data_IF_510128808270
#
_entry.id   IF_510128808270
#
_cell.length_a   1.000
_cell.length_b   1.000
_cell.length_c   1.000
_cell.angle_alpha   90.00
_cell.angle_beta   90.00
_cell.angle_gamma   90.00
#
_symmetry.space_group_name_H-M   'P 1'
#
loop_
_entity.id
_entity.type
_entity.pdbx_description
1 polymer ?
#
# COMPACT_ATOMS: atom_id res chain seq x y z
N UNK A 1 -13.66 8.71 1.19
CA UNK A 1 -12.71 8.52 1.94
C UNK A 1 -13.57 9.05 3.40
N UNK A 2 -13.75 10.22 3.68
CA UNK A 2 -14.56 10.61 4.85
C UNK A 2 -15.79 9.52 4.57
N UNK A 3 -16.33 9.55 4.00
CA UNK A 3 -17.67 8.69 3.70
C UNK A 3 -17.76 7.66 4.30
N UNK A 4 -16.63 6.72 3.72
CA UNK A 4 -16.60 5.49 4.43
C UNK A 4 -16.22 5.55 5.32
N UNK A 5 -15.07 6.36 6.08
CA UNK A 5 -14.16 5.92 7.28
C UNK A 5 -15.40 6.67 8.11
N UNK A 6 -16.32 7.41 7.80
CA UNK A 6 -17.96 7.69 8.68
C UNK A 6 -18.41 6.34 8.84
N UNK A 7 -18.49 5.63 7.75
CA UNK A 7 -19.58 4.45 7.61
C UNK A 7 -18.79 2.76 8.64
N UNK A 8 -17.45 3.59 9.30
CA UNK A 8 -16.61 2.66 9.60
C UNK A 8 -16.19 0.98 8.69
N UNK A 9 -16.20 1.40 7.29
CA UNK A 9 -15.62 0.87 6.90
C UNK A 9 -14.29 0.16 6.58
N UNK A 10 -13.57 0.05 8.03
CA UNK A 10 -12.50 -0.31 8.09
C UNK A 10 -11.53 -1.61 7.58
N UNK A 11 -10.67 -2.04 6.67
CA UNK A 11 -9.94 -3.27 5.89
C UNK A 11 -8.41 -2.77 6.74
N UNK A 12 -7.88 -3.84 6.12
CA UNK A 12 -6.70 -4.14 5.47
C UNK A 12 -5.97 -4.56 4.15
N UNK A 13 -4.65 -4.26 3.82
CA UNK A 13 -4.19 -4.78 2.51
C UNK A 13 -3.10 -5.63 3.45
N UNK A 14 -3.07 -7.09 3.20
CA UNK A 14 -2.05 -7.56 3.61
C UNK A 14 -1.18 -7.75 2.78
N UNK A 15 0.66 -7.77 2.98
CA UNK A 15 1.05 -7.43 1.96
C UNK A 15 2.86 -8.15 2.40
N UNK A 16 3.82 -8.73 1.82
CA UNK A 16 5.04 -9.01 2.09
C UNK A 16 5.59 -7.77 2.00
N UNK A 17 5.57 -7.27 1.19
CA UNK A 17 6.55 -5.84 0.94
C UNK A 17 5.55 -4.65 0.34
N UNK A 18 5.72 -3.49 0.72
CA UNK A 18 4.86 -2.39 0.09
C UNK A 18 6.58 -1.46 -0.89
N UNK A 19 6.24 -0.76 -1.92
CA UNK A 19 7.77 -0.04 -2.35
C UNK A 19 7.37 1.68 -2.33
N UNK A 20 8.08 2.37 -2.13
CA UNK A 20 8.51 3.81 -2.44
C UNK A 20 9.84 4.39 -2.68
N UNK A 21 9.44 5.41 -3.22
CA UNK A 21 10.62 6.26 -3.96
C UNK A 21 11.43 7.39 -2.84
N UNK A 22 12.81 6.39 -2.93
CA UNK A 22 13.94 7.57 -2.14
C UNK A 22 14.60 8.03 -3.09
N UNK A 23 14.99 9.30 -2.93
CA UNK A 23 15.52 10.30 -3.87
C UNK A 23 16.95 10.17 -3.51
N UNK A 24 17.82 9.57 -4.35
CA UNK A 24 19.21 9.41 -4.28
C UNK A 24 20.03 10.54 -5.31
N UNK A 25 20.94 11.69 -4.63
CA UNK A 25 21.47 12.37 -6.43
C UNK A 25 20.23 13.01 -6.58
N UNK A 26 19.34 13.32 -6.23
CA UNK A 26 18.33 14.23 -7.25
C UNK A 26 16.97 13.23 -7.94
N UNK A 27 17.89 11.90 -7.93
CA UNK A 27 17.07 10.44 -8.69
C UNK A 27 16.49 10.03 -7.99
N UNK A 28 14.43 9.62 -7.94
CA UNK A 28 14.33 8.59 -7.69
C UNK A 28 14.11 7.10 -8.13
N UNK A 29 14.82 6.61 -6.66
CA UNK A 29 14.87 5.33 -6.58
C UNK A 29 13.70 4.23 -6.14
N UNK A 30 13.08 3.05 -6.87
CA UNK A 30 12.30 2.01 -5.66
C UNK A 30 13.13 1.40 -5.23
N UNK A 31 12.14 1.71 -3.74
CA UNK A 31 13.18 0.86 -2.61
C UNK A 31 11.98 0.24 -1.95
N UNK A 32 11.93 -1.16 -1.47
CA UNK A 32 11.39 -1.81 -0.96
C UNK A 32 10.99 -2.10 0.44
N UNK A 33 10.47 -1.83 1.23
CA UNK A 33 10.01 -1.84 2.79
C UNK A 33 9.17 -3.14 3.12
N UNK A 34 9.81 -4.26 4.08
CA UNK A 34 9.43 -5.23 4.66
C UNK A 34 9.98 -6.00 5.95
N UNK A 35 9.17 -6.73 6.52
CA UNK A 35 9.45 -7.19 7.64
C UNK A 35 11.19 -8.00 7.49
N UNK A 36 11.69 -7.60 8.87
CA UNK A 36 13.10 -8.42 8.95
C UNK A 36 12.72 -9.97 9.15
N UNK A 37 11.29 -10.24 9.26
CA UNK A 37 11.44 -11.77 9.99
C UNK A 37 10.62 -12.56 8.33
N UNK A 38 10.43 -12.03 7.39
CA UNK A 38 9.94 -12.06 6.33
C UNK A 38 8.10 -12.51 6.04
N UNK A 39 8.06 -11.98 7.44
CA UNK A 39 6.49 -11.98 7.04
C UNK A 39 5.55 -11.58 6.78
N UNK A 40 4.31 -11.39 6.33
CA UNK A 40 3.54 -10.67 5.94
C UNK A 40 2.85 -9.61 7.17
N UNK A 41 2.31 -8.38 6.70
CA UNK A 41 1.84 -7.08 7.80
C UNK A 41 0.94 -7.02 7.02
N UNK A 42 0.22 -5.79 7.67
CA UNK A 42 -1.28 -5.34 7.69
C UNK A 42 -0.90 -4.32 7.51
N UNK A 43 -1.32 -3.31 6.08
CA UNK A 43 -1.57 -2.17 6.01
C UNK A 43 -2.86 -1.27 6.36
N UNK A 44 -3.16 -0.50 7.18
CA UNK A 44 -4.71 -0.04 7.45
C UNK A 44 -5.42 0.59 6.15
N UNK A 45 -6.57 0.01 5.82
CA UNK A 45 -7.58 0.47 4.90
C UNK A 45 -8.64 1.03 4.81
N UNK A 46 -9.68 1.67 4.38
CA UNK A 46 -10.94 1.75 3.84
C UNK A 46 -11.16 0.96 2.85
N UNK A 47 -12.26 0.18 3.28
CA UNK A 47 -12.70 -0.38 1.87
C UNK A 47 -13.88 0.27 1.66
N UNK A 48 -14.71 0.02 0.38
CA UNK A 48 -15.52 0.45 -0.23
C UNK A 48 -16.82 -0.50 -1.23
N UNK A 49 -17.51 -0.77 -1.46
CA UNK A 49 -18.40 -1.66 -2.34
C UNK A 49 -19.56 -0.63 -2.76
N UNK A 50 -19.76 -0.89 -4.42
CA UNK A 50 -20.61 -0.46 -4.51
C UNK A 50 -21.29 -1.14 -5.83
N UNK A 51 -22.37 -0.78 -6.57
CA UNK A 51 -22.75 -1.11 -8.09
C UNK A 51 -22.61 -0.61 -9.33
N UNK A 52 -22.09 -0.60 -10.00
CA UNK A 52 -21.80 -0.35 -11.16
C UNK A 52 -22.43 -0.84 -12.38
N UNK A 53 -23.67 -0.13 -12.54
CA UNK A 53 -24.23 -0.87 -13.38
C UNK A 53 -24.92 -2.49 -12.52
N UNK A 54 -24.99 -3.66 -13.57
CA UNK A 54 -25.20 -4.94 -12.78
C UNK A 54 -23.56 -5.49 -11.96
N UNK A 55 -22.91 -4.45 -12.03
CA UNK A 55 -21.39 -4.78 -11.68
C UNK A 55 -21.34 -4.67 -10.04
N UNK A 56 -21.00 -5.50 -9.22
CA UNK A 56 -20.54 -5.33 -7.84
C UNK A 56 -18.99 -5.16 -8.05
N UNK A 57 -18.52 -3.66 -7.48
CA UNK A 57 -17.02 -3.12 -7.55
C UNK A 57 -16.74 -2.94 -6.10
N UNK A 58 -15.63 -4.08 -6.00
CA UNK A 58 -14.97 -4.07 -4.89
C UNK A 58 -13.60 -2.41 -4.41
N UNK A 59 -13.68 -1.94 -4.03
CA UNK A 59 -12.49 -0.87 -3.55
C UNK A 59 -11.73 -0.66 -2.34
N UNK A 60 -10.23 -0.74 -2.14
CA UNK A 60 -9.65 -0.30 -1.15
C UNK A 60 -8.77 0.71 -1.23
N UNK A 61 -8.32 1.30 -0.26
CA UNK A 61 -7.70 2.44 -0.42
C UNK A 61 -7.00 2.60 0.87
N UNK A 62 -5.33 2.59 0.43
CA UNK A 62 -4.41 2.65 2.04
C UNK A 62 -4.78 4.37 2.78
N UNK A 63 -4.62 4.03 4.22
CA UNK A 63 -4.90 4.89 5.00
C UNK A 63 -3.00 5.39 5.58
N UNK A 64 -3.01 6.31 5.03
CA UNK A 64 -1.28 7.11 5.64
C UNK A 64 -1.47 8.11 6.28
N UNK A 65 -0.08 8.09 6.87
CA UNK A 65 -0.20 9.36 8.09
C UNK A 65 1.32 9.92 7.83
N UNK A 66 1.21 11.39 8.36
CA UNK A 66 2.48 12.22 8.28
C UNK A 66 3.85 11.83 8.56
N UNK A 67 4.74 11.26 8.13
CA UNK A 67 5.97 10.89 8.12
C UNK A 67 7.06 11.65 8.37
N UNK A 68 7.23 12.68 8.58
CA UNK A 68 8.08 13.86 8.58
C UNK A 68 9.08 13.32 9.92
N UNK A 69 8.74 13.21 10.61
CA UNK A 69 9.34 12.37 11.88
C UNK A 69 9.84 11.18 11.97
N UNK A 70 9.36 10.10 11.17
CA UNK A 70 9.22 9.12 10.86
C UNK A 70 10.64 8.34 10.75
N UNK A 71 11.42 7.65 11.64
CA UNK A 71 12.73 7.61 11.78
C UNK A 71 13.14 7.20 10.76
N UNK A 72 12.34 5.96 9.44
CA UNK A 72 12.87 5.12 8.24
C UNK A 72 12.20 6.13 7.46
N UNK A 73 11.09 6.50 7.29
CA UNK A 73 10.62 7.41 6.13
C UNK A 73 10.31 8.40 5.74
N UNK A 74 10.92 9.24 6.75
CA UNK A 74 11.14 10.61 6.34
C UNK A 74 12.37 10.56 5.49
N UNK A 75 12.56 9.79 4.88
CA UNK A 75 13.83 9.44 4.17
C UNK A 75 13.80 9.44 2.04
N UNK A 76 12.16 8.99 2.48
CA UNK A 76 11.38 8.43 1.16
C UNK A 76 10.96 9.76 1.13
N UNK A 77 9.69 9.68 -0.63
CA UNK A 77 9.39 10.76 -1.01
C UNK A 77 10.23 11.97 -1.69
N UNK A 78 10.12 12.66 -2.59
CA UNK A 78 10.15 14.04 -3.14
C UNK A 78 11.30 14.39 -1.85
N UNK A 79 11.82 15.35 -1.97
CA UNK A 79 12.34 16.38 -1.04
C UNK A 79 11.62 17.49 -1.02
N UNK A 80 11.53 17.50 0.24
CA UNK A 80 10.32 18.69 0.56
C UNK A 80 9.60 18.33 2.13
N UNK A 81 8.90 19.29 2.13
CA UNK A 81 7.93 19.08 3.66
C UNK A 81 6.76 17.81 3.53
N UNK A 82 6.44 17.62 2.77
CA UNK A 82 5.43 16.54 2.98
C UNK A 82 5.91 15.17 2.65
N UNK A 83 5.94 14.61 3.80
CA UNK A 83 6.21 12.66 3.98
C UNK A 83 5.10 12.48 4.28
N UNK A 84 4.61 11.01 3.64
CA UNK A 84 3.81 10.13 4.44
C UNK A 84 4.32 9.20 4.17
N UNK A 85 3.50 8.16 5.29
CA UNK A 85 4.24 6.27 5.54
C UNK A 85 2.66 6.05 5.73
N UNK A 86 2.49 4.67 5.33
CA UNK A 86 1.42 3.63 5.19
C UNK A 86 1.58 3.43 6.94
N UNK A 87 0.02 3.32 7.31
CA UNK A 87 -0.07 3.10 8.47
C UNK A 87 -0.22 1.62 8.71
N UNK A 88 0.65 0.50 9.53
CA UNK A 88 0.65 -1.03 10.05
C UNK A 88 -0.09 -1.09 11.08
N UNK A 89 -0.78 -2.32 10.92
CA UNK A 89 -1.59 -2.31 12.46
C UNK A 89 -0.92 -4.04 12.44
N UNK A 90 -1.00 -4.02 13.91
CA UNK A 90 0.05 -4.98 14.69
C UNK A 90 -0.90 -6.57 14.62
N UNK A 91 -0.59 -7.31 14.53
CA UNK A 91 -1.42 -8.64 14.13
C UNK A 91 -2.53 -8.60 15.49
N UNK A 92 -1.59 -8.11 16.58
CA UNK A 92 -2.44 -8.44 18.13
C UNK A 92 -3.85 -7.26 17.87
N UNK A 93 -3.79 -6.02 17.32
CA UNK A 93 -4.83 -5.13 16.98
C UNK A 93 -5.75 -5.36 15.63
N UNK A 94 -5.74 -6.04 15.40
CA UNK A 94 -6.36 -6.37 13.65
C UNK A 94 -7.76 -6.66 14.48
N UNK A 95 -8.01 -7.48 15.32
CA UNK A 95 -9.58 -7.66 15.39
C UNK A 95 -10.03 -5.99 15.75
N UNK A 96 -9.24 -5.42 16.69
CA UNK A 96 -9.38 -4.19 17.28
C UNK A 96 -10.24 -3.15 16.01
N UNK A 97 -8.99 -3.14 14.86
CA UNK A 97 -9.18 -2.08 14.02
C UNK A 97 -10.31 -2.66 13.15
N UNK A 98 -10.19 -4.70 12.38
CA UNK A 98 -11.62 -4.23 11.70
C UNK A 98 -12.98 -4.29 12.53
N UNK A 99 -13.29 -4.09 13.83
CA UNK A 99 -14.16 -4.27 14.39
C UNK A 99 -14.26 -2.31 14.74
N UNK A 100 -14.25 -1.65 14.49
CA UNK A 100 -13.76 0.02 15.10
C UNK A 100 -15.36 0.67 14.75
N UNK A 101 -15.86 0.99 15.42
CA UNK A 101 -16.93 1.69 15.10
C UNK A 101 -16.91 3.49 15.63
N UNK A 102 -16.45 3.48 15.99
CA UNK A 102 -15.80 5.40 15.47
C UNK A 102 -14.34 5.33 15.37
N UNK A 103 -14.66 6.68 14.41
CA UNK A 103 -12.91 7.00 13.50
C UNK A 103 -12.24 7.62 14.75
N UNK A 104 -12.06 6.76 15.27
CA UNK A 104 -10.91 7.34 16.51
C UNK A 104 -9.28 6.54 16.38
N UNK A 105 -8.94 6.61 15.32
CA UNK A 105 -7.65 6.65 14.46
C UNK A 105 -6.44 6.30 14.92
N UNK A 106 -6.83 8.23 15.95
CA UNK A 106 -5.32 8.44 17.24
C UNK A 106 -5.13 6.89 17.63
N UNK A 107 -5.54 6.18 17.91
CA UNK A 107 -4.92 4.92 18.61
C UNK A 107 -4.08 4.06 17.79
N UNK A 108 -4.64 4.34 16.61
CA UNK A 108 -4.12 3.11 15.53
C UNK A 108 -2.64 3.99 14.84
N UNK A 109 -2.64 5.33 14.88
CA UNK A 109 -1.90 6.11 14.13
C UNK A 109 -0.43 5.65 14.97
N UNK A 110 -0.26 4.49 14.98
CA UNK A 110 0.96 4.47 15.76
C UNK A 110 1.75 4.28 14.27
N UNK A 111 3.65 4.88 14.24
CA UNK A 111 4.42 4.43 13.12
C UNK A 111 4.64 2.87 13.35
N UNK A 112 4.85 2.73 12.61
CA UNK A 112 5.68 0.92 12.51
C UNK A 112 6.64 0.86 13.36
N UNK A 113 6.97 -0.08 13.92
CA UNK A 113 8.28 -0.41 14.44
C UNK A 113 9.36 -0.63 13.78
N UNK A 114 10.00 0.53 13.55
CA UNK A 114 11.27 0.73 12.93
C UNK A 114 12.25 -0.26 12.85
N UNK A 115 12.26 -1.19 14.10
CA UNK A 115 13.29 -1.76 13.75
C UNK A 115 12.84 -3.06 13.64
N UNK A 116 11.23 -3.85 13.54
CA UNK A 116 11.07 -4.90 12.80
C UNK A 116 10.79 -4.89 10.99
N UNK A 117 11.30 -3.80 10.65
CA UNK A 117 11.62 -3.30 9.19
C UNK A 117 12.74 -3.33 8.61
N UNK A 118 12.88 -3.58 7.67
CA UNK A 118 13.93 -2.94 6.82
C UNK A 118 13.76 -2.18 5.26
N UNK A 119 14.74 -2.10 4.57
CA UNK A 119 14.44 -1.14 3.65
C UNK A 119 15.29 -1.78 2.38
N UNK A 120 15.18 -1.93 1.20
CA UNK A 120 16.27 -2.25 0.19
C UNK A 120 15.99 -1.79 -1.30
N UNK A 121 17.11 -1.18 -1.92
CA UNK A 121 16.82 -0.73 -3.31
C UNK A 121 16.59 -1.85 -4.14
N UNK A 122 15.16 -2.07 -5.13
CA UNK A 122 14.89 -2.91 -5.74
C UNK A 122 14.56 -1.84 -7.03
N UNK A 123 15.29 -2.56 -8.08
CA UNK A 123 15.46 -2.08 -9.32
C UNK A 123 14.33 -2.47 -9.84
N UNK A 124 13.62 -2.18 -11.15
CA UNK A 124 12.35 -2.30 -11.93
C UNK A 124 12.78 -3.18 -12.45
N UNK A 125 12.11 -3.79 -12.39
CA UNK A 125 12.36 -4.96 -13.53
C UNK A 125 11.96 -4.53 -15.23
N UNK A 126 12.99 -4.80 -16.07
CA UNK A 126 12.79 -4.16 -17.28
C UNK A 126 12.01 -5.15 -18.02
N UNK A 127 10.57 -4.81 -17.83
CA UNK A 127 9.69 -5.82 -18.50
C UNK A 127 10.03 -5.71 -20.03
N UNK A 128 10.20 -6.92 -20.55
CA UNK A 128 10.21 -7.30 -22.23
C UNK A 128 8.70 -7.05 -22.08
N UNK A 129 8.57 -5.96 -23.12
CA UNK A 129 7.30 -6.02 -24.15
C UNK A 129 6.83 -6.73 -24.58
N UNK A 130 6.57 -8.36 -23.94
CA UNK A 130 5.77 -9.27 -25.01
C UNK A 130 5.23 -8.37 -26.00
N UNK A 131 4.99 -8.37 -26.66
CA UNK A 131 4.11 -7.90 -28.11
C UNK A 131 3.07 -8.76 -27.93
N UNK A 132 2.20 -8.96 -27.81
CA UNK A 132 1.53 -10.22 -28.41
C UNK A 132 0.98 -10.00 -29.57
N UNK A 133 1.47 -10.90 -30.47
CA UNK A 133 1.06 -11.25 -32.35
C UNK A 133 0.25 -12.19 -30.98
N UNK A 134 -1.00 -11.82 -31.87
CA UNK A 134 -2.00 -11.97 -31.86
C UNK A 134 -1.95 -12.27 -33.62
N UNK A 135 -1.80 -13.63 -33.63
CA UNK A 135 -2.44 -13.81 -34.68
C UNK A 135 -3.44 -14.63 -35.01
N UNK A 136 -4.43 -13.42 -34.97
CA UNK A 136 -6.03 -13.58 -35.64
C UNK A 136 -5.80 -13.74 -37.13
N UNK A 137 -5.93 -14.70 -37.70
CA UNK A 137 -6.53 -14.84 -39.16
C UNK A 137 -5.38 -15.95 -39.62
N UNK A 138 -5.45 -17.26 -39.37
CA UNK A 138 -5.27 -18.22 -40.40
C UNK A 138 -6.34 -19.22 -40.02
N UNK A 139 -7.61 -18.80 -41.14
CA UNK A 139 -8.97 -19.98 -41.72
C UNK A 139 -8.51 -19.92 -42.93
N UNK A 140 -7.91 -21.26 -43.30
CA UNK A 140 -7.52 -22.34 -44.19
C UNK A 140 -8.81 -22.35 -44.58
N UNK A 141 -8.93 -22.25 -46.12
CA UNK A 141 -9.49 -22.95 -47.17
C UNK A 141 -9.23 -23.85 -47.53
N UNK A 142 -10.16 -24.98 -47.28
CA UNK A 142 -10.54 -26.30 -48.22
C UNK A 142 -11.31 -26.53 -48.33
#
# INVERSE_FOLDING_TARGET
FAEAAAKCKFGVIAVDEFYESKYIDGKPQRWGVRRRDGQAFYIAALYEICKLGDEVVRSASMITMDAIDHAMMKDFHEPGPIKRSVIVIPHARLNAWLNLKQPNLHDFVLGFPVEEFECSHVPKAKIEKVSPQLNFFDSGQA
#
